data_IF_860927069068
#
_entry.id   IF_860927069068
#
_cell.length_a   1.000
_cell.length_b   1.000
_cell.length_c   1.000
_cell.angle_alpha   90.00
_cell.angle_beta   90.00
_cell.angle_gamma   90.00
#
_symmetry.space_group_name_H-M   'P 1'
#
loop_
_entity.id
_entity.type
_entity.pdbx_description
1 polymer ?
#
# COMPACT_ATOMS: atom_id res chain seq x y z
N UNK A 1 -20.76 -8.37 -42.85
CA UNK A 1 -20.68 -7.29 -41.67
C UNK A 1 -19.90 -7.20 -40.67
N UNK A 2 -18.84 -6.39 -40.50
CA UNK A 2 -17.35 -6.69 -40.04
C UNK A 2 -17.31 -6.31 -38.68
N UNK A 3 -17.37 -6.67 -37.82
CA UNK A 3 -17.61 -6.31 -36.32
C UNK A 3 -16.51 -5.57 -35.82
N UNK A 4 -16.05 -4.13 -35.61
CA UNK A 4 -15.50 -3.41 -35.19
C UNK A 4 -15.31 -3.41 -33.97
N UNK A 5 -14.50 -4.44 -33.54
CA UNK A 5 -14.04 -4.34 -31.98
C UNK A 5 -13.47 -3.20 -31.38
N UNK A 6 -14.11 -2.09 -30.56
CA UNK A 6 -13.72 -0.95 -29.80
C UNK A 6 -12.80 -1.14 -28.97
N UNK A 7 -11.56 -1.28 -29.34
CA UNK A 7 -10.26 -1.48 -28.41
C UNK A 7 -10.92 -0.28 -27.90
N UNK A 8 -11.09 0.16 -26.02
CA UNK A 8 -10.76 1.45 -26.00
C UNK A 8 -9.57 1.93 -26.10
N UNK A 9 -9.21 2.71 -25.71
CA UNK A 9 -8.46 3.19 -26.00
C UNK A 9 -7.54 3.74 -24.16
N UNK A 10 -6.94 3.34 -24.51
CA UNK A 10 -5.85 3.31 -22.77
C UNK A 10 -6.44 5.00 -22.07
N UNK A 11 -7.20 5.16 -21.51
CA UNK A 11 -7.75 6.30 -21.06
C UNK A 11 -6.03 7.05 -20.20
N UNK A 12 -5.84 8.12 -20.26
CA UNK A 12 -4.36 8.72 -19.94
C UNK A 12 -4.88 8.43 -18.37
N UNK A 13 -3.66 7.78 -17.94
CA UNK A 13 -3.30 7.69 -16.07
C UNK A 13 -3.90 6.41 -15.39
N UNK A 14 -4.77 5.50 -16.63
CA UNK A 14 -4.60 4.55 -15.92
C UNK A 14 -4.02 3.17 -16.03
N UNK A 15 -4.02 2.55 -14.91
CA UNK A 15 -2.61 1.33 -14.79
C UNK A 15 -3.15 0.14 -15.36
N UNK A 16 -2.52 -0.30 -16.42
CA UNK A 16 -3.47 -1.70 -16.97
C UNK A 16 -3.30 -2.95 -16.16
N UNK A 17 -2.90 -3.02 -15.10
CA UNK A 17 -2.90 -3.96 -13.88
C UNK A 17 -4.17 -3.79 -12.70
N UNK A 18 -4.97 -2.96 -13.16
CA UNK A 18 -5.90 -2.00 -11.70
C UNK A 18 -7.20 -2.45 -12.45
N UNK A 19 -8.16 -2.79 -11.06
CA UNK A 19 -9.78 -2.84 -11.22
C UNK A 19 -10.02 -1.84 -11.72
N UNK A 20 -10.80 -2.04 -13.07
CA UNK A 20 -11.51 -0.99 -14.12
C UNK A 20 -12.88 -0.25 -12.86
N UNK A 21 -12.82 1.24 -12.92
CA UNK A 21 -13.86 1.47 -12.14
C UNK A 21 -13.91 1.52 -10.84
N UNK A 22 -12.67 1.20 -10.17
CA UNK A 22 -12.15 1.33 -8.80
C UNK A 22 -12.00 2.55 -7.89
N UNK A 23 -12.58 2.50 -6.57
CA UNK A 23 -13.16 4.05 -6.03
C UNK A 23 -11.71 4.98 -6.31
N UNK A 24 -10.49 4.84 -6.21
CA UNK A 24 -9.87 5.52 -6.82
C UNK A 24 -9.96 6.72 -7.93
N UNK A 25 -10.14 5.77 -9.02
CA UNK A 25 -10.53 6.51 -10.09
C UNK A 25 -12.24 7.37 -10.34
N UNK A 26 -13.05 6.86 -9.22
CA UNK A 26 -14.08 7.03 -9.45
C UNK A 26 -14.67 8.41 -8.41
N UNK A 27 -13.67 8.33 -7.48
CA UNK A 27 -14.20 9.67 -6.30
C UNK A 27 -12.79 10.28 -6.15
N UNK A 28 -11.50 9.83 -5.92
CA UNK A 28 -10.33 10.63 -5.73
C UNK A 28 -10.37 11.89 -7.13
N UNK A 29 -9.68 12.62 -6.37
CA UNK A 29 -9.41 13.97 -6.87
C UNK A 29 -8.07 13.68 -7.58
N UNK A 30 -8.57 13.96 -9.07
CA UNK A 30 -7.23 14.04 -10.18
C UNK A 30 -5.70 13.92 -9.83
N UNK A 31 -5.12 15.11 -9.11
CA UNK A 31 -3.70 15.22 -8.47
C UNK A 31 -3.42 14.63 -7.61
N UNK A 32 -4.01 13.64 -6.66
CA UNK A 32 -3.76 12.59 -5.66
C UNK A 32 -4.23 11.19 -6.13
N UNK A 33 -4.59 10.76 -7.32
CA UNK A 33 -4.88 9.34 -8.18
C UNK A 33 -3.90 8.84 -8.00
N UNK A 34 -2.43 9.47 -8.89
CA UNK A 34 -1.26 8.86 -9.24
C UNK A 34 -0.51 7.83 -7.93
N UNK A 35 -0.72 9.16 -6.90
CA UNK A 35 -0.04 8.76 -5.79
C UNK A 35 -0.58 7.68 -5.05
N UNK A 36 -2.15 7.58 -5.15
CA UNK A 36 -2.80 6.84 -4.49
C UNK A 36 -2.69 4.99 -5.19
N UNK A 37 -2.63 4.90 -6.51
CA UNK A 37 -2.36 4.34 -7.79
C UNK A 37 -1.03 3.49 -7.14
N UNK A 38 -0.07 4.40 -6.42
CA UNK A 38 1.51 3.95 -6.17
C UNK A 38 1.10 2.96 -4.53
N UNK A 39 0.64 3.55 -3.80
CA UNK A 39 0.06 3.12 -2.72
C UNK A 39 -0.94 1.89 -3.09
N UNK A 40 -1.37 1.61 -3.97
CA UNK A 40 -2.08 0.07 -4.44
C UNK A 40 -3.63 0.43 -3.60
N UNK A 41 -3.95 1.76 -3.35
CA UNK A 41 -5.24 1.75 -2.60
C UNK A 41 -6.32 1.35 -3.72
N UNK A 42 -6.11 1.28 -4.99
CA UNK A 42 -7.33 0.80 -5.84
C UNK A 42 -7.77 -0.87 -5.83
N UNK A 43 -6.74 -1.45 -4.86
CA UNK A 43 -6.66 -2.92 -4.81
C UNK A 43 -6.51 -3.26 -3.44
N UNK A 44 -7.47 -3.11 -2.69
CA UNK A 44 -7.55 -3.08 -1.07
C UNK A 44 -6.93 -4.92 -0.42
N UNK A 45 -6.61 -5.97 -1.34
CA UNK A 45 -7.09 -7.17 -1.20
C UNK A 45 -5.37 -7.02 -0.37
N UNK A 46 -4.26 -6.46 -0.90
CA UNK A 46 -2.96 -6.82 0.21
C UNK A 46 -3.11 -5.95 1.28
N UNK A 47 -3.88 -5.02 1.85
CA UNK A 47 -4.08 -4.54 2.91
C UNK A 47 -4.85 -5.48 3.88
N UNK A 48 -6.23 -6.02 3.62
CA UNK A 48 -6.59 -7.19 4.17
C UNK A 48 -5.54 -8.46 4.87
N UNK A 49 -4.85 -8.46 4.29
CA UNK A 49 -3.31 -9.47 4.39
C UNK A 49 -2.38 -8.91 5.01
N UNK A 50 -2.31 -7.59 5.44
CA UNK A 50 -1.58 -7.38 6.45
C UNK A 50 -2.53 -7.16 7.95
N UNK A 51 -3.84 -6.74 7.98
CA UNK A 51 -4.52 -6.37 9.02
C UNK A 51 -5.29 -7.16 9.72
N UNK A 52 -5.67 -8.71 9.20
CA UNK A 52 -6.16 -9.46 9.51
C UNK A 52 -5.69 -10.40 10.45
N UNK A 53 -3.99 -10.59 10.39
CA UNK A 53 -3.62 -11.23 11.46
C UNK A 53 -2.98 -10.42 12.44
N UNK A 54 -2.91 -8.97 12.05
CA UNK A 54 -3.24 -7.99 13.44
C UNK A 54 -4.45 -7.89 14.76
N UNK A 55 -6.01 -7.80 13.41
CA UNK A 55 -7.03 -8.36 14.39
C UNK A 55 -6.46 -10.05 14.95
N UNK A 56 -6.37 -10.95 14.43
CA UNK A 56 -6.38 -12.22 15.30
C UNK A 56 -4.83 -11.83 16.47
N UNK A 57 -4.26 -11.45 16.28
CA UNK A 57 -3.56 -11.09 17.75
C UNK A 57 -4.29 -10.60 19.00
N UNK A 58 -4.75 -8.96 18.66
CA UNK A 58 -5.75 -8.46 18.96
C UNK A 58 -6.34 -9.13 20.00
N UNK A 59 -7.53 -10.45 19.09
CA UNK A 59 -8.61 -10.82 19.64
C UNK A 59 -7.97 -11.89 20.43
N UNK A 60 -6.82 -12.38 20.26
CA UNK A 60 -6.07 -13.66 21.67
C UNK A 60 -5.80 -12.74 22.44
N UNK A 61 -5.16 -11.53 22.62
CA UNK A 61 -5.44 -10.94 23.71
C UNK A 61 -6.41 -10.47 24.73
N UNK A 62 -7.19 -10.03 23.82
CA UNK A 62 -8.41 -9.65 24.71
C UNK A 62 -8.92 -10.85 25.22
N UNK A 63 -9.37 -12.42 24.66
CA UNK A 63 -9.44 -13.79 25.55
C UNK A 63 -8.52 -13.72 26.48
N UNK A 64 -7.27 -13.72 26.03
CA UNK A 64 -6.19 -13.75 27.04
C UNK A 64 -6.28 -12.89 28.67
N UNK A 65 -7.01 -11.82 28.17
CA UNK A 65 -6.96 -10.54 29.37
C UNK A 65 -8.78 -11.23 30.05
N UNK A 66 -9.65 -11.41 29.48
CA UNK A 66 -10.76 -11.94 30.06
C UNK A 66 -11.68 -10.95 29.78
N UNK A 67 -11.10 -9.50 29.44
CA UNK A 67 -11.98 -8.03 29.07
C UNK A 67 -11.66 -7.63 27.14
N UNK A 68 -12.81 -6.89 27.56
CA UNK A 68 -12.69 -6.15 26.22
C UNK A 68 -12.26 -4.46 26.87
N UNK A 69 -11.87 -3.56 26.29
CA UNK A 69 -11.35 -2.21 26.95
C UNK A 69 -11.42 -1.18 25.35
N UNK A 70 -11.88 0.28 25.88
CA UNK A 70 -11.44 1.42 24.92
C UNK A 70 -10.39 1.44 24.46
N UNK A 71 -9.28 0.83 24.98
CA UNK A 71 -8.03 1.42 24.36
C UNK A 71 -7.66 -0.57 23.18
N UNK A 72 -8.44 -1.22 22.70
CA UNK A 72 -8.59 -2.23 22.48
C UNK A 72 -9.43 -1.92 20.89
N UNK A 73 -10.29 -1.14 20.87
CA UNK A 73 -10.59 -0.34 20.15
C UNK A 73 -10.17 0.51 19.42
N UNK A 74 -9.17 1.35 20.52
CA UNK A 74 -8.12 2.12 19.46
C UNK A 74 -6.96 1.62 18.79
N UNK A 75 -6.75 0.42 19.12
CA UNK A 75 -5.41 -0.73 18.85
C UNK A 75 -6.45 -1.37 17.43
N UNK A 76 -7.44 -1.77 17.64
CA UNK A 76 -8.27 -2.28 16.10
C UNK A 76 -8.38 -0.96 15.23
N UNK A 77 -8.42 0.16 15.42
CA UNK A 77 -8.91 1.01 14.44
C UNK A 77 -7.34 1.46 14.28
N UNK A 78 -6.02 1.42 14.79
CA UNK A 78 -4.70 1.99 14.79
C UNK A 78 -3.80 1.00 13.71
N UNK A 79 -4.52 -1.08 14.19
CA UNK A 79 -3.79 -1.72 13.18
C UNK A 79 -4.68 -1.45 11.64
N UNK A 80 -5.89 -0.90 11.47
CA UNK A 80 -6.67 -0.50 10.28
C UNK A 80 -5.95 0.25 9.51
N UNK A 81 -5.62 1.65 10.23
CA UNK A 81 -4.84 2.40 9.50
C UNK A 81 -3.50 2.69 8.88
N UNK A 82 -2.74 2.08 10.44
CA UNK A 82 -1.26 1.37 9.83
C UNK A 82 -1.41 0.55 8.70
N UNK A 83 -2.28 -0.51 8.65
CA UNK A 83 -2.08 -1.36 7.32
C UNK A 83 -1.76 -0.72 6.24
N UNK A 84 -2.83 -0.02 6.05
CA UNK A 84 -2.83 0.36 4.81
C UNK A 84 -2.02 1.61 4.10
N UNK A 85 -1.36 2.60 5.07
CA UNK A 85 0.01 3.20 5.55
C UNK A 85 0.69 2.13 4.49
N UNK A 86 1.12 1.38 5.99
CA UNK A 86 2.43 0.29 5.44
C UNK A 86 2.25 -0.07 4.11
N UNK A 87 1.23 -0.69 4.18
CA UNK A 87 0.70 -1.53 2.71
C UNK A 87 0.98 -0.01 1.45
N UNK A 88 0.61 0.57 1.62
CA UNK A 88 1.41 1.79 0.74
C UNK A 88 2.60 2.34 0.34
N UNK A 89 3.30 2.38 1.69
CA UNK A 89 4.86 2.71 1.90
C UNK A 89 5.50 1.49 0.83
N UNK A 90 5.49 0.33 1.43
CA UNK A 90 5.71 -0.62 1.21
C UNK A 90 5.48 -1.27 -0.60
N UNK A 91 4.54 -0.99 -1.12
CA UNK A 91 4.02 -0.73 -2.99
C UNK A 91 4.90 0.35 -3.31
N UNK A 92 4.77 1.09 -2.96
CA UNK A 92 5.94 1.97 -3.35
C UNK A 92 7.22 2.23 -3.29
N UNK A 93 7.98 1.67 -2.26
CA UNK A 93 9.35 1.39 -2.44
C UNK A 93 9.67 0.06 -3.40
N UNK A 94 8.86 -0.62 -3.77
CA UNK A 94 8.83 -2.07 -4.41
C UNK A 94 9.03 -0.78 -6.21
N UNK A 95 7.58 -0.14 -6.50
CA UNK A 95 8.04 0.63 -7.36
C UNK A 95 9.23 1.63 -7.45
N UNK A 96 9.57 2.31 -6.36
CA UNK A 96 10.86 2.56 -6.83
C UNK A 96 12.08 1.91 -6.99
N UNK A 97 12.30 1.04 -6.43
CA UNK A 97 12.74 -0.05 -6.71
C UNK A 97 13.28 -0.65 -8.19
N UNK A 98 11.98 -0.81 -8.53
CA UNK A 98 11.80 -1.80 -9.66
C UNK A 98 11.50 -0.55 -10.67
N UNK A 99 11.41 -0.05 -10.68
CA UNK A 99 11.30 1.23 -11.95
C UNK A 99 12.30 1.04 -13.18
N UNK A 100 13.32 0.46 -13.38
CA UNK A 100 14.22 0.57 -14.46
C UNK A 100 13.52 -0.88 -15.41
N UNK A 101 12.99 -2.09 -14.46
CA UNK A 101 12.43 -3.53 -15.00
C UNK A 101 11.11 -3.46 -15.15
N UNK A 102 10.36 -2.12 -14.48
CA UNK A 102 8.90 -2.14 -14.82
C UNK A 102 8.65 -1.56 -15.95
N UNK A 103 9.06 -0.50 -16.21
CA UNK A 103 9.33 0.11 -17.54
C UNK A 103 9.23 -0.68 -19.00
N UNK A 104 10.45 -1.72 -18.96
CA UNK A 104 10.87 -2.87 -19.94
C UNK A 104 9.28 -3.95 -20.14
N UNK A 105 8.56 -3.80 -19.35
CA UNK A 105 7.28 -4.45 -19.38
C UNK A 105 6.14 -3.73 -19.52
N UNK A 106 5.85 -4.54 -20.47
CA UNK A 106 4.41 -3.89 -20.96
C UNK A 106 3.10 -3.87 -19.69
N UNK A 107 3.19 -4.99 -18.84
CA UNK A 107 2.06 -4.75 -18.23
C UNK A 107 1.92 -3.77 -16.57
N UNK A 108 3.71 -3.27 -16.55
CA UNK A 108 4.02 -2.42 -15.63
C UNK A 108 4.56 -1.51 -16.18
N UNK A 109 4.84 -1.07 -17.49
CA UNK A 109 4.93 0.53 -17.87
C UNK A 109 4.15 1.36 -17.67
N UNK A 110 2.50 1.25 -17.75
CA UNK A 110 1.77 2.29 -17.33
C UNK A 110 1.73 2.67 -15.89
N UNK A 111 2.39 1.89 -14.90
CA UNK A 111 2.50 2.37 -13.32
C UNK A 111 3.01 3.81 -13.59
N UNK A 112 2.72 4.71 -12.27
CA UNK A 112 3.21 5.68 -12.14
C UNK A 112 4.27 6.25 -11.79
N UNK A 113 4.95 6.01 -11.52
CA UNK A 113 6.73 5.75 -11.85
C UNK A 113 7.33 5.76 -13.25
N UNK A 114 7.25 4.55 -13.72
CA UNK A 114 7.58 4.39 -15.34
C UNK A 114 7.02 5.41 -16.28
N UNK A 115 5.61 5.64 -16.16
CA UNK A 115 5.11 6.32 -17.22
C UNK A 115 4.89 7.83 -16.75
N UNK A 116 5.68 8.12 -15.83
CA UNK A 116 6.13 9.59 -15.22
C UNK A 116 4.90 10.73 -14.75
N UNK A 117 4.33 9.89 -13.95
CA UNK A 117 2.76 10.20 -13.93
C UNK A 117 3.62 10.99 -11.94
N UNK A 118 4.78 10.40 -11.83
CA UNK A 118 5.04 10.75 -10.33
C UNK A 118 6.46 10.40 -10.29
N UNK A 119 7.19 11.24 -10.00
CA UNK A 119 8.66 12.03 -9.90
C UNK A 119 9.47 10.49 -8.64
N UNK A 120 10.58 10.34 -9.06
CA UNK A 120 11.35 9.34 -7.81
C UNK A 120 10.97 10.08 -6.16
N UNK A 121 11.58 11.15 -6.27
CA UNK A 121 11.27 12.28 -5.27
C UNK A 121 9.72 12.49 -4.72
N UNK A 122 9.24 12.63 -5.51
CA UNK A 122 7.53 12.47 -5.12
C UNK A 122 7.29 11.70 -4.83
N UNK A 123 7.77 10.15 -4.80
CA UNK A 123 7.46 8.94 -4.53
C UNK A 123 7.75 8.78 -2.87
N UNK A 124 9.44 9.25 -2.92
CA UNK A 124 9.73 8.98 -1.87
C UNK A 124 9.19 9.77 -0.67
N UNK A 125 8.70 11.02 -1.35
CA UNK A 125 8.04 11.95 -0.04
C UNK A 125 6.95 10.99 0.34
N UNK A 126 6.30 11.12 -0.82
CA UNK A 126 4.74 10.04 -0.06
C UNK A 126 5.13 8.95 0.92
N UNK A 127 6.15 7.99 0.27
CA UNK A 127 6.40 6.94 1.01
C UNK A 127 6.83 7.60 2.71
N UNK A 128 7.95 8.60 2.77
CA UNK A 128 8.15 9.10 4.34
C UNK A 128 7.10 9.12 4.98
N UNK A 129 5.56 9.96 4.11
CA UNK A 129 4.81 11.08 5.00
C UNK A 129 3.61 9.58 5.30
N UNK A 130 3.86 8.47 4.75
CA UNK A 130 3.23 7.22 5.17
C UNK A 130 3.38 6.59 6.26
N UNK A 131 5.11 6.16 5.98
CA UNK A 131 6.06 5.68 6.94
C UNK A 131 5.73 6.09 8.61
N UNK A 132 5.97 7.94 8.44
CA UNK A 132 5.76 8.92 9.33
C UNK A 132 4.30 8.66 10.10
N UNK A 133 3.59 8.55 9.16
CA UNK A 133 2.13 8.36 9.61
C UNK A 133 1.60 7.43 10.51
N UNK A 134 2.08 5.94 10.21
CA UNK A 134 2.08 5.10 10.41
C UNK A 134 2.79 4.62 11.99
N UNK A 135 3.92 5.41 11.77
CA UNK A 135 5.12 5.36 12.78
C UNK A 135 4.29 6.20 14.11
N UNK A 136 3.75 7.22 13.74
CA UNK A 136 2.84 7.86 14.96
C UNK A 136 1.70 7.14 15.29
N UNK A 137 1.05 6.31 14.99
CA UNK A 137 -0.21 5.61 15.38
C UNK A 137 0.61 4.15 16.18
N UNK A 138 1.27 3.97 15.70
CA UNK A 138 2.89 2.68 16.23
C UNK A 138 3.02 3.16 17.67
N UNK A 139 2.85 4.43 18.45
CA UNK A 139 3.62 4.97 19.53
C UNK A 139 2.61 4.69 20.86
N UNK A 140 0.84 4.51 19.78
CA UNK A 140 0.16 4.37 20.99
C UNK A 140 0.20 2.79 21.61
N UNK A 141 1.55 1.92 21.20
CA UNK A 141 1.35 0.76 21.23
C UNK A 141 2.28 0.49 22.24
N UNK A 142 2.08 -1.00 22.27
CA UNK A 142 3.54 -1.32 23.79
C UNK A 142 5.02 -1.65 22.73
N UNK A 143 5.94 -1.60 23.72
CA UNK A 143 7.19 -1.27 23.07
C UNK A 143 7.94 -2.47 22.75
N UNK A 144 7.34 -3.71 22.87
CA UNK A 144 7.40 -4.83 22.54
C UNK A 144 6.97 -4.83 21.17
N UNK A 145 5.67 -4.19 20.69
CA UNK A 145 4.85 -4.19 19.34
C UNK A 145 5.45 -3.25 18.77
N UNK A 146 6.53 -2.03 18.92
CA UNK A 146 7.18 -1.20 18.53
C UNK A 146 7.69 -1.56 17.72
N UNK A 147 8.57 -2.49 18.92
CA UNK A 147 10.59 -3.14 18.28
C UNK A 147 9.85 -3.78 17.63
N UNK A 148 9.15 -4.94 17.50
CA UNK A 148 8.73 -6.01 16.57
C UNK A 148 8.26 -5.26 14.90
N UNK A 149 7.82 -4.33 14.92
CA UNK A 149 6.93 -3.84 13.80
C UNK A 149 8.34 -3.05 13.17
N UNK A 150 9.23 -2.30 14.08
CA UNK A 150 10.77 -1.54 13.48
C UNK A 150 11.43 -3.18 12.66
N UNK A 151 11.56 -4.05 13.36
CA UNK A 151 12.44 -4.91 13.23
C UNK A 151 11.70 -5.52 11.92
N UNK A 152 10.66 -5.66 11.95
CA UNK A 152 9.94 -6.48 10.80
C UNK A 152 10.34 -5.52 8.99
N UNK A 153 10.74 -3.99 9.02
CA UNK A 153 10.96 -3.28 8.15
C UNK A 153 12.36 -3.53 7.43
N UNK A 154 12.95 -4.48 8.08
CA UNK A 154 14.58 -4.86 8.09
C UNK A 154 14.32 -6.10 6.28
N UNK A 155 13.50 -7.27 6.39
CA UNK A 155 12.71 -7.78 5.60
C UNK A 155 12.26 -7.19 4.58
N UNK A 156 11.06 -6.26 4.81
CA UNK A 156 10.68 -5.13 3.96
C UNK A 156 11.33 -4.22 2.45
N UNK A 157 12.37 -4.24 3.04
CA UNK A 157 13.43 -3.60 3.06
C UNK A 157 14.19 -4.21 1.64
N UNK A 158 14.27 -5.34 2.17
CA UNK A 158 15.62 -5.98 1.39
C UNK A 158 14.46 -6.66 0.52
N UNK A 159 13.28 -7.29 0.68
CA UNK A 159 12.40 -7.77 0.00
C UNK A 159 12.73 -7.62 -1.76
N UNK A 160 12.86 -6.45 -2.48
CA UNK A 160 12.98 -6.21 -3.70
C UNK A 160 14.22 -6.43 -4.15
N UNK A 161 15.19 -6.54 -3.44
CA UNK A 161 16.55 -7.13 -3.76
C UNK A 161 16.32 -8.54 -4.02
N UNK A 162 15.77 -9.10 -2.76
CA UNK A 162 16.03 -10.46 -2.84
C UNK A 162 15.30 -11.51 -3.88
N UNK A 163 14.23 -10.69 -4.46
CA UNK A 163 13.95 -11.18 -5.87
C UNK A 163 14.91 -11.00 -6.61
N UNK A 164 15.73 -10.97 -6.85
CA UNK A 164 16.78 -10.63 -8.16
C UNK A 164 17.82 -11.48 -7.76
N UNK A 165 18.10 -12.24 -7.19
CA UNK A 165 18.60 -13.74 -7.21
C UNK A 165 17.59 -14.89 -7.03
#
# INVERSE_FOLDING_TARGET
MAVTTHTPEPQEGTVSDAVRGNWVDRYAPPATRPYLRLSRADRPIGTWLLLLPCWWGLALAMVYDGQASWHDLWIFAGCAIGAFLMRGAGCTWNDITDRNIDGSVSRTASRPIPSGQVSVTGALIWLVLQALLAFGILLIFNLAAIALCVLSLLPVCISPFAKRF
#
